data_IF_497810384037
#
_entry.id   IF_497810384037
#
_cell.length_a   1.000
_cell.length_b   1.000
_cell.length_c   1.000
_cell.angle_alpha   90.00
_cell.angle_beta   90.00
_cell.angle_gamma   90.00
#
_symmetry.space_group_name_H-M   'P 1'
#
loop_
_entity.id
_entity.type
_entity.pdbx_description
1 polymer ?
#
# COMPACT_ATOMS: atom_id res chain seq x y z
N UNK A 1 -11.46 1.85 2.38
CA UNK A 1 -12.80 1.61 1.69
C UNK A 1 -13.72 2.72 1.51
N UNK A 2 -14.30 3.08 0.24
CA UNK A 2 -15.56 4.32 0.17
C UNK A 2 -16.85 3.81 1.24
N UNK A 3 -18.09 4.52 0.89
CA UNK A 3 -19.00 4.16 2.02
C UNK A 3 -19.67 2.66 1.36
N UNK A 4 -19.37 2.31 0.25
CA UNK A 4 -20.54 1.15 -0.40
C UNK A 4 -19.01 0.04 -0.24
N UNK A 5 -17.99 -0.01 0.57
CA UNK A 5 -17.24 -0.81 0.61
C UNK A 5 -16.23 -1.23 -0.73
N UNK A 6 -16.31 -0.80 -1.69
CA UNK A 6 -14.94 -0.46 -3.28
C UNK A 6 -14.02 0.17 -2.12
N UNK A 7 -13.03 -0.83 -3.10
CA UNK A 7 -10.97 -0.08 -3.19
C UNK A 7 -11.01 1.55 -3.28
N UNK A 8 -11.51 1.84 -2.21
CA UNK A 8 -11.12 3.55 -2.29
C UNK A 8 -9.48 3.60 -2.55
N UNK A 9 -8.76 3.97 -3.80
CA UNK A 9 -7.70 4.19 -4.67
C UNK A 9 -7.21 5.37 -4.59
N UNK A 10 -6.24 6.22 -4.37
CA UNK A 10 -5.06 7.62 -4.49
C UNK A 10 -5.75 7.53 -5.98
N UNK A 11 -6.07 9.10 -6.49
CA UNK A 11 -6.12 9.50 -7.84
C UNK A 11 -5.67 11.11 -7.22
N UNK A 12 -5.27 11.48 -9.06
CA UNK A 12 -5.06 12.98 -9.01
C UNK A 12 -6.40 14.18 -8.07
N UNK A 13 -7.37 13.73 -7.66
CA UNK A 13 -8.75 14.74 -7.38
C UNK A 13 -8.36 14.01 -5.73
N UNK A 14 -8.02 13.15 -5.18
CA UNK A 14 -8.30 12.88 -3.88
C UNK A 14 -6.90 12.93 -3.07
N UNK A 15 -5.66 13.05 -4.23
CA UNK A 15 -4.10 12.64 -3.29
C UNK A 15 -4.39 13.53 -1.92
N UNK A 16 -4.92 15.36 -2.12
CA UNK A 16 -4.20 16.22 -1.42
C UNK A 16 -4.75 15.79 -0.42
N UNK A 17 -6.08 14.96 -0.11
CA UNK A 17 -6.57 15.16 1.25
C UNK A 17 -6.54 13.67 2.08
N UNK A 18 -5.81 12.73 1.12
CA UNK A 18 -5.57 11.21 1.77
C UNK A 18 -4.61 11.46 2.26
N UNK A 19 -2.93 12.49 1.84
CA UNK A 19 -1.92 12.09 1.72
C UNK A 19 -1.20 12.58 2.96
N UNK A 20 -0.86 11.87 3.86
CA UNK A 20 -0.67 11.82 5.05
C UNK A 20 1.19 11.97 5.28
N UNK A 21 1.63 11.90 3.95
CA UNK A 21 3.09 11.61 3.91
C UNK A 21 3.57 11.03 2.97
N UNK A 22 4.46 10.12 1.97
CA UNK A 22 5.07 9.69 0.71
C UNK A 22 5.90 8.38 1.38
N UNK A 23 5.79 7.78 0.09
CA UNK A 23 6.93 6.18 -0.21
C UNK A 23 7.91 7.11 -0.57
N UNK A 24 9.22 6.54 -0.59
CA UNK A 24 10.39 6.47 -1.26
C UNK A 24 11.50 4.96 -1.25
N UNK A 25 12.36 5.16 -2.27
CA UNK A 25 13.13 4.20 -2.49
C UNK A 25 12.67 2.62 -2.68
N UNK A 26 11.53 2.34 -3.00
CA UNK A 26 11.16 1.01 -3.11
C UNK A 26 11.79 0.41 -4.06
N UNK A 27 12.20 -0.73 -3.13
CA UNK A 27 12.87 -1.99 -3.62
C UNK A 27 12.67 -2.92 -3.48
N UNK A 28 12.90 -4.13 -3.87
CA UNK A 28 12.98 -5.69 -3.66
C UNK A 28 13.83 -5.80 -2.50
N UNK A 29 13.81 -6.49 -1.46
CA UNK A 29 14.62 -6.50 -0.34
C UNK A 29 15.21 -7.96 -0.90
N UNK A 30 16.37 -8.22 -0.02
CA UNK A 30 17.32 -9.10 -0.69
C UNK A 30 17.95 -10.13 0.69
N UNK A 31 18.62 -11.41 0.49
CA UNK A 31 18.64 -12.54 1.42
C UNK A 31 16.96 -13.04 2.04
N UNK A 32 17.40 -12.71 3.58
CA UNK A 32 15.75 -13.51 4.18
C UNK A 32 14.54 -12.48 3.66
N UNK A 33 14.89 -11.40 3.12
CA UNK A 33 13.83 -10.37 2.90
C UNK A 33 13.55 -10.35 1.32
N UNK A 34 13.90 -11.21 0.72
CA UNK A 34 13.98 -11.70 -0.82
C UNK A 34 12.63 -11.61 -1.39
N UNK A 35 11.58 -11.71 -0.85
CA UNK A 35 10.33 -12.33 -1.08
C UNK A 35 9.62 -10.88 -0.21
N UNK A 36 9.57 -10.00 0.15
CA UNK A 36 9.38 -8.55 0.16
C UNK A 36 9.92 -7.29 -0.71
N UNK A 37 8.90 -6.66 -0.74
CA UNK A 37 9.08 -5.24 -1.07
C UNK A 37 9.33 -4.24 -0.31
N UNK A 38 10.49 -3.45 0.32
CA UNK A 38 10.80 -2.46 1.06
C UNK A 38 10.49 -1.62 0.51
N UNK A 39 10.19 0.23 1.46
CA UNK A 39 10.30 1.01 0.86
C UNK A 39 10.43 2.10 2.21
N UNK A 40 11.02 3.43 1.72
CA UNK A 40 10.85 4.39 3.19
C UNK A 40 9.92 4.98 3.46
N UNK A 41 9.07 5.19 4.40
CA UNK A 41 7.72 5.74 4.48
C UNK A 41 8.44 7.45 5.44
N UNK A 42 8.12 8.41 4.62
CA UNK A 42 8.21 10.16 5.09
C UNK A 42 6.69 10.53 5.63
N UNK A 43 6.48 10.38 6.86
CA UNK A 43 5.47 10.77 7.53
C UNK A 43 5.16 12.34 7.94
N UNK A 44 4.24 13.06 7.29
CA UNK A 44 4.83 14.29 7.59
C UNK A 44 3.37 14.68 8.40
N UNK A 45 2.29 14.24 8.62
CA UNK A 45 1.05 14.16 9.63
C UNK A 45 1.38 14.07 10.89
N UNK A 46 0.98 14.77 11.68
CA UNK A 46 1.05 14.76 13.26
C UNK A 46 0.16 13.43 13.95
N UNK A 47 -0.80 13.63 13.09
CA UNK A 47 -1.90 12.46 13.96
C UNK A 47 -1.77 11.02 13.35
N UNK A 48 -0.75 10.61 12.29
CA UNK A 48 -0.41 9.70 11.64
C UNK A 48 1.35 9.69 12.49
N UNK A 49 1.47 10.25 12.93
CA UNK A 49 3.36 10.32 13.82
C UNK A 49 2.56 9.79 14.88
N UNK A 50 1.76 10.40 15.65
CA UNK A 50 1.22 10.03 16.80
C UNK A 50 0.77 8.52 17.17
N UNK A 51 0.09 7.87 16.26
CA UNK A 51 -0.36 6.58 16.32
C UNK A 51 0.91 5.82 15.92
N UNK A 52 1.88 5.64 15.21
CA UNK A 52 3.68 5.24 15.10
C UNK A 52 3.77 5.57 16.73
N UNK A 53 3.97 6.39 17.34
CA UNK A 53 4.48 6.19 18.14
C UNK A 53 4.16 5.49 19.74
N UNK A 54 2.81 5.63 19.06
CA UNK A 54 1.69 5.07 20.35
C UNK A 54 2.24 3.08 19.95
N UNK A 55 2.63 3.08 19.08
CA UNK A 55 2.89 1.54 18.83
C UNK A 55 1.63 0.84 17.25
N UNK A 56 1.46 1.65 16.96
CA UNK A 56 1.16 1.04 15.17
C UNK A 56 2.05 0.69 14.30
N UNK A 57 1.95 -0.28 13.60
CA UNK A 57 2.89 -1.18 13.17
C UNK A 57 2.78 -1.39 11.91
N UNK A 58 1.24 -1.43 11.82
CA UNK A 58 0.66 -2.64 10.49
C UNK A 58 0.39 -1.72 9.60
N UNK A 59 0.51 -2.24 8.21
CA UNK A 59 0.11 -1.44 6.93
C UNK A 59 -0.50 -2.29 6.09
N UNK A 60 -1.25 -1.32 5.27
CA UNK A 60 -1.99 -2.34 3.98
C UNK A 60 -1.71 -1.29 2.75
N UNK A 61 -1.27 -2.18 1.84
CA UNK A 61 -0.82 -1.88 0.32
C UNK A 61 -2.19 -1.62 0.19
N UNK A 62 -2.43 -0.55 -1.03
CA UNK A 62 -3.58 -0.36 -1.95
C UNK A 62 -2.59 -0.69 -3.35
N UNK A 63 -2.78 -1.27 -4.22
CA UNK A 63 -2.74 -1.66 -5.62
C UNK A 63 -3.45 -2.57 -6.16
N UNK A 64 -3.51 -2.04 -7.65
CA UNK A 64 -3.95 -2.91 -8.94
C UNK A 64 -3.39 -3.97 -9.33
N UNK A 65 -3.95 -4.75 -10.01
CA UNK A 65 -3.56 -6.25 -10.08
C UNK A 65 -3.92 -7.08 -11.71
N UNK A 66 -3.41 -7.55 -12.42
CA UNK A 66 -4.13 -8.31 -13.53
C UNK A 66 -4.36 -10.00 -12.96
N UNK A 67 -5.04 -10.45 -13.65
CA UNK A 67 -5.40 -11.77 -13.04
C UNK A 67 -5.58 -12.69 -14.01
N UNK A 68 -4.64 -13.97 -14.25
CA UNK A 68 -4.33 -14.58 -15.51
C UNK A 68 -4.84 -15.90 -14.41
N UNK A 69 -6.04 -16.57 -15.05
CA UNK A 69 -6.54 -17.70 -15.01
C UNK A 69 -5.74 -18.88 -15.01
N UNK A 70 -5.12 -19.74 -13.93
CA UNK A 70 -4.21 -20.77 -14.56
C UNK A 70 -4.76 -22.46 -14.47
N UNK A 71 -6.19 -22.55 -13.43
CA UNK A 71 -6.85 -23.28 -12.81
C UNK A 71 -8.27 -23.38 -12.92
N UNK A 72 -9.24 -23.97 -12.69
CA UNK A 72 -10.51 -23.90 -12.36
C UNK A 72 -10.68 -23.23 -10.83
N UNK A 73 -10.88 -22.21 -10.73
CA UNK A 73 -11.02 -21.60 -8.87
C UNK A 73 -9.26 -20.82 -8.60
N UNK A 74 -8.51 -20.86 -9.91
CA UNK A 74 -7.03 -20.32 -9.61
C UNK A 74 -6.73 -19.61 -10.51
N UNK A 75 -5.66 -18.48 -10.08
CA UNK A 75 -5.24 -17.54 -10.79
C UNK A 75 -3.95 -16.85 -10.08
N UNK A 76 -2.91 -16.83 -10.95
CA UNK A 76 -1.75 -15.79 -11.06
C UNK A 76 -2.06 -14.29 -11.09
N UNK A 77 -1.79 -13.72 -9.82
CA UNK A 77 -1.58 -12.27 -10.15
C UNK A 77 -0.70 -11.81 -10.61
N UNK A 78 -0.39 -11.17 -11.59
CA UNK A 78 0.50 -10.51 -12.84
C UNK A 78 0.30 -8.89 -12.29
N UNK A 79 1.26 -8.54 -13.20
CA UNK A 79 1.26 -6.81 -13.02
C UNK A 79 0.49 -6.23 -11.86
N UNK A 80 1.53 -6.22 -11.14
CA UNK A 80 0.83 -6.17 -9.53
C UNK A 80 1.39 -4.56 -9.94
N UNK A 81 0.61 -3.13 -9.79
CA UNK A 81 0.80 -2.08 -9.68
C UNK A 81 0.49 -1.27 -8.07
N UNK A 82 1.55 -0.92 -7.62
CA UNK A 82 0.98 -0.23 -6.03
C UNK A 82 0.76 1.31 -6.17
N UNK A 83 -0.50 1.98 -5.67
CA UNK A 83 -0.99 3.02 -5.53
C UNK A 83 -1.05 3.60 -4.28
N UNK A 84 -1.04 3.10 -2.98
CA UNK A 84 -0.81 4.06 -1.55
C UNK A 84 -0.19 2.58 -0.77
N UNK A 85 0.18 2.90 0.39
CA UNK A 85 0.37 2.79 1.14
C UNK A 85 -1.01 3.36 2.77
N UNK A 86 -1.82 2.68 3.30
CA UNK A 86 -2.37 3.06 4.63
C UNK A 86 -1.67 2.18 5.77
N UNK A 87 -1.82 3.16 6.60
CA UNK A 87 -1.71 3.15 8.54
C UNK A 87 -3.04 2.21 8.81
N UNK A 88 -2.96 0.80 9.32
CA UNK A 88 -4.27 -0.01 9.96
C UNK A 88 -4.40 -0.26 11.14
#
# INVERSE_FOLDING_TARGET
EDENGDVRLVNPENWKELAVGHLQNVRRGTGEQSDLMLADLIVKDESAIQLIEDGLREVSCGYDAEYEQTEPGKAEQVDITGNHVALV
#
